data_IF_675721434019
#
_entry.id   IF_675721434019
#
_cell.length_a   1.000
_cell.length_b   1.000
_cell.length_c   1.000
_cell.angle_alpha   90.00
_cell.angle_beta   90.00
_cell.angle_gamma   90.00
#
_symmetry.space_group_name_H-M   'P 1'
#
loop_
_entity.id
_entity.type
_entity.pdbx_description
1 polymer ?
#
# COMPACT_ATOMS: atom_id res chain seq x y z
N UNK A 1 -0.39 13.92 7.91
CA UNK A 1 0.51 13.63 6.86
C UNK A 1 -0.19 13.60 5.17
N UNK A 2 0.71 13.85 4.44
CA UNK A 2 0.12 13.75 2.75
C UNK A 2 -0.29 12.43 1.90
N UNK A 3 -0.85 11.75 1.75
CA UNK A 3 -1.39 11.31 0.97
C UNK A 3 -1.43 11.27 -0.65
N UNK A 4 -0.53 10.47 -1.53
CA UNK A 4 -1.12 10.30 -3.13
C UNK A 4 -1.94 8.99 -3.26
N UNK A 5 -3.17 9.30 -3.86
CA UNK A 5 -3.85 8.25 -4.15
C UNK A 5 -3.99 8.23 -5.31
N UNK A 6 -3.28 7.02 -6.16
CA UNK A 6 -3.22 6.36 -7.27
C UNK A 6 -4.59 5.79 -8.04
N UNK A 7 -5.15 6.50 -9.10
CA UNK A 7 -6.77 5.98 -9.52
C UNK A 7 -6.54 5.43 -10.72
N UNK A 8 -7.13 4.59 -11.61
CA UNK A 8 -7.17 4.54 -12.82
C UNK A 8 -9.07 4.35 -13.58
N UNK A 9 -10.13 4.70 -12.25
CA UNK A 9 -11.05 4.56 -12.04
C UNK A 9 -11.87 3.24 -11.75
N UNK A 10 -10.82 1.94 -11.64
CA UNK A 10 -11.13 0.58 -11.61
C UNK A 10 -11.95 0.63 -9.99
N UNK A 11 -12.38 -0.06 -10.00
CA UNK A 11 -12.71 -0.95 -8.63
C UNK A 11 -11.70 -0.74 -7.35
N UNK A 12 -10.78 -1.58 -7.83
CA UNK A 12 -9.50 -1.29 -7.41
C UNK A 12 -8.79 0.26 -6.56
N UNK A 13 -9.03 1.00 -7.62
CA UNK A 13 -8.66 2.47 -7.64
C UNK A 13 -9.53 3.16 -6.92
N UNK A 14 -10.65 3.11 -6.68
CA UNK A 14 -11.72 3.24 -5.58
C UNK A 14 -11.34 3.15 -4.35
N UNK A 15 -11.08 1.73 -4.08
CA UNK A 15 -10.91 1.24 -2.84
C UNK A 15 -9.50 1.34 -2.46
N UNK A 16 -8.49 2.40 -3.45
CA UNK A 16 -7.56 2.75 -2.94
C UNK A 16 -7.88 4.33 -2.21
N UNK A 17 -8.78 4.83 -2.73
CA UNK A 17 -9.55 5.61 -1.74
C UNK A 17 -10.03 5.85 -0.85
N UNK A 18 -11.06 4.63 -0.92
CA UNK A 18 -12.10 4.83 0.15
C UNK A 18 -11.38 4.30 1.03
N UNK A 19 -10.21 3.28 1.52
CA UNK A 19 -9.54 3.01 2.70
C UNK A 19 -8.79 3.93 3.30
N UNK A 20 -8.59 4.78 2.36
CA UNK A 20 -8.49 5.92 3.63
C UNK A 20 -9.29 6.68 4.46
N UNK A 21 -10.34 6.71 4.50
CA UNK A 21 -11.25 6.76 5.11
C UNK A 21 -11.62 5.99 6.33
N UNK A 22 -11.36 4.60 5.94
CA UNK A 22 -11.53 3.59 7.11
C UNK A 22 -10.57 3.08 8.14
N UNK A 23 -9.10 3.90 7.62
CA UNK A 23 -7.96 3.94 8.37
C UNK A 23 -8.24 4.78 9.62
N UNK A 24 -7.74 4.16 10.85
CA UNK A 24 -7.42 4.60 12.29
C UNK A 24 -6.59 5.64 12.21
N UNK A 25 -6.55 6.77 11.01
CA UNK A 25 -5.20 7.93 11.09
C UNK A 25 -5.14 8.72 12.66
N UNK A 26 -3.85 8.54 13.27
CA UNK A 26 -4.18 9.82 14.40
C UNK A 26 -4.43 11.26 14.22
N UNK A 27 -4.31 11.82 12.69
CA UNK A 27 -4.45 12.90 12.50
C UNK A 27 -4.71 12.75 11.09
N UNK A 28 -6.11 13.37 10.54
CA UNK A 28 -6.60 13.42 9.22
C UNK A 28 -5.73 13.63 8.39
N UNK A 29 -5.46 12.92 7.06
CA UNK A 29 -4.91 13.06 6.30
C UNK A 29 -5.11 14.16 5.06
N UNK A 30 -4.31 14.78 4.11
CA UNK A 30 -4.45 15.58 2.89
C UNK A 30 -4.22 14.92 2.18
N UNK A 31 -5.26 14.49 0.97
CA UNK A 31 -5.30 13.50 0.27
C UNK A 31 -5.22 14.37 -1.19
N UNK A 32 -4.23 13.85 -1.59
CA UNK A 32 -4.26 13.86 -3.19
C UNK A 32 -4.79 12.83 -4.19
N UNK A 33 -5.35 12.87 -4.67
CA UNK A 33 -6.33 11.88 -5.94
C UNK A 33 -5.34 12.51 -6.93
N UNK A 34 -4.80 11.38 -7.88
CA UNK A 34 -4.07 11.32 -9.25
C UNK A 34 -4.56 10.24 -9.86
N UNK A 35 -5.31 10.72 -11.10
CA UNK A 35 -5.26 10.10 -12.22
C UNK A 35 -4.11 10.61 -13.57
N UNK A 36 -4.02 9.27 -14.00
CA UNK A 36 -2.62 9.24 -15.42
C UNK A 36 -3.20 8.97 -16.51
N UNK A 37 -3.23 9.52 -17.40
CA UNK A 37 -4.23 9.33 -18.62
C UNK A 37 -2.63 9.03 -19.85
N UNK A 38 -2.37 7.90 -20.04
CA UNK A 38 -1.67 7.10 -20.40
C UNK A 38 -1.44 7.21 -21.96
N UNK A 39 -0.72 8.43 -22.46
CA UNK A 39 -0.84 9.25 -23.74
C UNK A 39 -0.04 8.14 -24.91
N UNK A 40 1.10 7.34 -24.01
CA UNK A 40 2.16 7.32 -24.60
C UNK A 40 1.63 5.69 -25.15
N UNK A 41 1.07 4.76 -24.20
CA UNK A 41 0.07 3.97 -24.73
C UNK A 41 -0.30 3.81 -25.92
N UNK A 42 -1.20 5.11 -26.17
CA UNK A 42 -1.72 4.94 -27.61
C UNK A 42 -1.10 5.07 -29.09
N UNK A 43 0.52 6.24 -28.53
CA UNK A 43 1.11 6.52 -29.46
C UNK A 43 2.22 5.67 -30.06
N UNK A 44 2.67 4.93 -28.89
CA UNK A 44 3.71 3.76 -29.08
C UNK A 44 3.54 3.15 -30.47
N UNK A 45 2.54 2.51 -30.75
CA UNK A 45 2.58 1.62 -31.94
C UNK A 45 2.81 2.27 -33.17
N UNK A 46 2.42 3.38 -33.13
CA UNK A 46 2.88 4.18 -34.29
C UNK A 46 4.02 5.41 -34.58
N UNK A 47 5.13 4.96 -33.32
CA UNK A 47 6.21 5.11 -33.38
C UNK A 47 6.98 4.45 -33.94
N UNK A 48 6.56 3.25 -34.81
CA UNK A 48 7.08 2.15 -35.11
C UNK A 48 7.21 1.50 -36.80
N UNK A 49 5.78 2.18 -37.19
CA UNK A 49 5.54 2.25 -38.55
C UNK A 49 5.45 3.60 -39.18
N UNK A 50 5.90 3.31 -40.31
CA UNK A 50 4.89 4.46 -41.02
C UNK A 50 3.57 5.16 -40.82
N UNK A 51 3.54 6.01 -40.81
CA UNK A 51 1.85 6.75 -40.43
C UNK A 51 1.15 6.21 -41.83
N UNK A 52 -0.07 5.31 -41.88
CA UNK A 52 -0.95 5.20 -43.09
C UNK A 52 -1.93 6.43 -42.77
N UNK A 53 -2.27 7.24 -44.15
CA UNK A 53 -3.57 8.18 -43.93
C UNK A 53 -4.47 7.36 -42.94
N UNK A 54 -4.81 8.40 -42.70
CA UNK A 54 -5.99 7.82 -41.54
C UNK A 54 -5.63 8.06 -39.66
N UNK A 55 -4.71 7.23 -39.90
CA UNK A 55 -4.22 7.42 -38.18
C UNK A 55 -4.12 8.09 -37.49
N UNK A 56 -3.93 9.19 -38.01
CA UNK A 56 -3.90 11.03 -37.08
C UNK A 56 -5.25 11.17 -36.53
N UNK A 57 -6.77 10.99 -37.61
CA UNK A 57 -7.77 10.64 -36.64
C UNK A 57 -8.06 9.65 -35.56
N UNK A 58 -7.77 8.64 -36.07
CA UNK A 58 -7.84 7.94 -34.65
C UNK A 58 -7.30 7.92 -33.61
N UNK A 59 -5.42 8.38 -33.79
CA UNK A 59 -4.93 9.28 -32.40
C UNK A 59 -5.85 10.30 -31.66
N UNK A 60 -6.44 10.89 -32.60
CA UNK A 60 -6.90 12.30 -32.09
C UNK A 60 -8.01 11.77 -31.11
N UNK A 61 -9.18 10.75 -31.68
CA UNK A 61 -10.22 10.57 -31.22
C UNK A 61 -9.93 9.48 -29.96
N UNK A 62 -8.68 8.93 -29.38
CA UNK A 62 -8.63 8.04 -28.57
C UNK A 62 -7.83 8.72 -27.68
N UNK A 63 -7.32 9.92 -27.64
CA UNK A 63 -7.02 10.58 -26.78
C UNK A 63 -8.20 11.81 -26.60
N UNK A 64 -8.95 11.97 -27.41
CA UNK A 64 -10.07 12.40 -26.69
C UNK A 64 -11.35 12.17 -25.82
N UNK A 65 -11.00 10.23 -26.35
CA UNK A 65 -12.03 9.47 -25.40
C UNK A 65 -11.31 9.58 -24.07
N UNK A 66 -10.25 9.17 -23.91
CA UNK A 66 -9.33 8.86 -22.56
C UNK A 66 -9.05 10.19 -21.68
N UNK A 67 -9.41 11.88 -22.62
CA UNK A 67 -9.68 12.78 -21.87
C UNK A 67 -10.95 13.06 -21.72
N UNK A 68 -12.04 12.93 -22.09
CA UNK A 68 -13.46 12.23 -21.84
C UNK A 68 -13.25 11.89 -20.27
N UNK A 69 -12.66 10.04 -20.21
CA UNK A 69 -12.73 9.35 -19.05
C UNK A 69 -12.47 9.68 -18.31
N UNK A 70 -10.82 10.75 -18.60
CA UNK A 70 -9.99 11.39 -17.09
C UNK A 70 -11.27 12.04 -16.16
N UNK A 71 -11.70 13.24 -17.12
CA UNK A 71 -12.41 14.17 -16.81
C UNK A 71 -13.45 13.55 -15.76
N UNK A 72 -14.23 12.43 -16.09
CA UNK A 72 -15.33 11.28 -15.54
C UNK A 72 -14.66 11.35 -14.30
N UNK A 73 -13.78 10.22 -14.40
CA UNK A 73 -13.37 9.76 -13.32
C UNK A 73 -12.68 10.86 -12.40
N UNK A 74 -11.99 11.97 -12.28
CA UNK A 74 -11.98 13.31 -11.76
C UNK A 74 -13.12 13.61 -11.17
N UNK A 75 -14.35 13.89 -11.68
CA UNK A 75 -15.52 14.51 -10.73
C UNK A 75 -16.03 13.60 -10.24
N UNK A 76 -16.02 12.19 -10.24
CA UNK A 76 -16.15 10.77 -9.68
C UNK A 76 -15.63 10.79 -8.14
N UNK A 77 -14.35 10.99 -8.42
CA UNK A 77 -13.34 11.24 -7.39
C UNK A 77 -13.39 12.67 -6.29
N UNK A 78 -13.68 12.89 -6.95
CA UNK A 78 -14.45 14.60 -5.95
C UNK A 78 -15.50 14.35 -5.07
N UNK A 79 -16.68 13.96 -6.05
CA UNK A 79 -17.54 12.92 -4.93
C UNK A 79 -17.35 12.22 -4.32
N UNK A 80 -16.37 11.69 -4.62
CA UNK A 80 -16.36 10.26 -3.58
C UNK A 80 -15.45 10.96 -2.31
N UNK A 81 -14.24 11.75 -2.38
CA UNK A 81 -13.51 12.72 -1.19
C UNK A 81 -14.28 13.83 0.14
N UNK A 82 -15.55 14.28 -0.97
CA UNK A 82 -16.85 14.84 -0.30
C UNK A 82 -17.13 13.71 0.72
N UNK A 83 -17.59 12.38 -0.03
CA UNK A 83 -18.62 11.42 0.59
C UNK A 83 -18.24 10.79 1.57
N UNK A 84 -16.75 10.52 1.89
CA UNK A 84 -15.90 9.64 2.85
C UNK A 84 -15.40 11.30 4.09
N UNK A 85 -15.61 12.13 3.74
CA UNK A 85 -15.07 13.67 4.49
C UNK A 85 -13.64 13.85 4.63
N UNK A 86 -13.24 13.42 3.11
CA UNK A 86 -11.63 13.36 3.47
C UNK A 86 -11.31 14.97 2.55
N UNK A 87 -10.51 15.84 3.29
CA UNK A 87 -10.05 16.68 2.86
C UNK A 87 -8.95 16.43 1.64
N UNK A 88 -8.75 17.02 0.31
CA UNK A 88 -8.25 16.43 -0.52
C UNK A 88 -8.34 17.54 -2.00
N UNK A 89 -7.79 17.41 -2.76
CA UNK A 89 -7.51 17.38 -4.23
C UNK A 89 -7.40 16.39 -5.19
N UNK A 90 -8.08 16.25 -6.16
CA UNK A 90 -7.90 15.75 -7.52
C UNK A 90 -7.37 16.05 -9.07
N UNK A 91 -6.25 15.82 -8.72
CA UNK A 91 -5.80 15.82 -10.17
C UNK A 91 -5.34 15.08 -11.14
N UNK A 92 -5.37 15.57 -12.49
CA UNK A 92 -5.30 14.83 -13.71
C UNK A 92 -3.56 14.75 -14.26
N UNK A 93 -2.71 14.16 -14.71
CA UNK A 93 -1.44 14.61 -15.48
C UNK A 93 -1.42 13.45 -16.42
N UNK A 94 -0.53 13.50 -17.40
CA UNK A 94 -0.41 12.64 -18.46
C UNK A 94 0.74 12.34 -18.60
N UNK A 95 0.66 10.78 -19.16
CA UNK A 95 2.32 10.47 -19.78
C UNK A 95 2.24 8.89 -19.22
N UNK A 96 3.79 8.36 -18.90
CA UNK A 96 3.78 6.49 -18.48
C UNK A 96 3.22 6.74 -17.28
N UNK A 97 2.15 6.18 -16.78
CA UNK A 97 1.78 6.00 -15.49
C UNK A 97 2.82 5.34 -14.18
N UNK A 98 3.44 4.68 -14.29
CA UNK A 98 4.23 4.63 -12.97
C UNK A 98 5.31 5.91 -13.27
N UNK A 99 5.78 6.02 -13.80
CA UNK A 99 6.68 7.04 -13.86
C UNK A 99 6.33 8.31 -13.47
N UNK A 100 5.10 8.83 -13.74
CA UNK A 100 3.97 9.98 -13.48
C UNK A 100 3.84 9.91 -12.12
N UNK A 101 3.74 8.46 -11.74
CA UNK A 101 3.02 8.17 -9.96
C UNK A 101 4.10 8.57 -8.75
N UNK A 102 5.45 8.08 -9.77
CA UNK A 102 6.78 8.36 -8.74
C UNK A 102 6.88 9.53 -8.75
N UNK A 103 6.71 10.34 -10.18
CA UNK A 103 7.28 11.91 -10.09
C UNK A 103 6.43 12.45 -8.86
N UNK A 104 5.35 12.42 -9.24
CA UNK A 104 3.90 13.04 -7.79
C UNK A 104 4.31 12.47 -6.46
N UNK A 105 5.08 10.75 -6.45
CA UNK A 105 5.15 10.78 -4.84
C UNK A 105 6.47 11.13 -4.30
N UNK A 106 7.19 11.87 -5.09
CA UNK A 106 8.62 12.63 -4.17
C UNK A 106 8.50 14.33 -3.44
N UNK A 107 7.20 14.77 -3.83
CA UNK A 107 6.65 15.84 -3.76
C UNK A 107 6.44 16.18 -1.98
N UNK A 108 7.14 15.52 -1.19
CA UNK A 108 6.88 15.36 0.20
C UNK A 108 5.94 14.29 0.77
N UNK A 109 4.74 13.51 -0.25
CA UNK A 109 4.28 12.55 0.39
C UNK A 109 4.88 11.30 1.11
N UNK A 110 3.99 10.95 2.30
CA UNK A 110 4.48 10.13 3.36
C UNK A 110 3.87 9.26 2.63
N UNK A 111 2.94 8.73 1.85
CA UNK A 111 2.36 7.67 1.69
C UNK A 111 1.49 7.43 0.33
N UNK A 112 1.69 6.38 -0.38
CA UNK A 112 1.31 6.29 -1.59
C UNK A 112 -0.08 4.90 -1.49
N UNK A 113 -1.41 5.63 -1.78
CA UNK A 113 -2.49 4.72 -1.66
C UNK A 113 -2.64 4.08 -3.28
N UNK A 114 -2.31 2.87 -3.54
CA UNK A 114 -2.44 1.99 -4.70
C UNK A 114 -3.70 0.67 -4.55
N UNK A 115 -4.40 0.75 -5.57
CA UNK A 115 -5.28 -0.33 -5.77
C UNK A 115 -4.07 -1.76 -6.19
N UNK A 116 -4.32 -3.05 -5.81
CA UNK A 116 -3.58 -3.75 -6.24
C UNK A 116 -3.66 -4.40 -8.25
N UNK A 117 -4.51 -3.91 -8.53
CA UNK A 117 -4.70 -4.36 -9.97
C UNK A 117 -5.50 -2.51 -10.72
N UNK A 118 -5.74 -2.95 -12.07
CA UNK A 118 -6.50 -1.83 -12.49
C UNK A 118 -7.28 -2.44 -13.11
N UNK A 119 -7.84 -1.67 -14.64
CA UNK A 119 -9.03 -2.22 -15.41
C UNK A 119 -8.39 -3.60 -15.99
N UNK A 120 -6.84 -3.76 -16.11
CA UNK A 120 -6.90 -4.97 -17.04
C UNK A 120 -6.64 -6.20 -16.32
N UNK A 121 -6.93 -6.35 -15.23
CA UNK A 121 -6.28 -7.29 -14.47
C UNK A 121 -7.31 -8.45 -14.45
N UNK A 122 -6.52 -9.65 -15.25
CA UNK A 122 -7.22 -10.82 -15.74
C UNK A 122 -7.01 -12.04 -14.52
N UNK A 123 -5.72 -11.89 -13.90
CA UNK A 123 -5.85 -12.69 -12.71
C UNK A 123 -5.88 -12.29 -10.97
N UNK A 124 -6.62 -12.93 -9.97
CA UNK A 124 -6.81 -12.95 -9.35
C UNK A 124 -5.74 -12.57 -7.72
N UNK A 125 -4.74 -13.62 -8.18
CA UNK A 125 -3.92 -13.35 -7.08
C UNK A 125 -2.32 -12.99 -7.38
N UNK A 126 -2.40 -12.01 -8.43
CA UNK A 126 -1.21 -11.16 -8.69
C UNK A 126 -1.41 -9.51 -8.54
N UNK A 127 -0.50 -9.52 -7.95
CA UNK A 127 -0.14 -7.62 -8.27
C UNK A 127 -0.14 -7.05 -9.82
N UNK A 128 -1.23 -5.89 -9.91
CA UNK A 128 -0.65 -5.68 -11.20
C UNK A 128 0.87 -4.95 -11.57
N UNK A 129 1.00 -4.38 -12.54
CA UNK A 129 2.07 -3.83 -13.24
C UNK A 129 2.60 -2.83 -12.10
N UNK A 130 1.61 -1.65 -11.86
CA UNK A 130 1.71 -0.36 -11.67
C UNK A 130 1.94 -0.58 -10.05
N UNK A 131 1.31 -1.95 -9.37
CA UNK A 131 1.65 -2.08 -7.99
C UNK A 131 2.84 -2.55 -7.79
N UNK A 132 2.67 -3.42 -8.63
CA UNK A 132 4.37 -3.78 -8.60
C UNK A 132 5.65 -3.07 -8.51
N UNK A 133 5.43 -1.98 -9.66
CA UNK A 133 6.37 -0.94 -9.72
C UNK A 133 6.54 -0.22 -8.56
N UNK A 134 5.12 0.22 -7.84
CA UNK A 134 5.14 1.44 -6.83
C UNK A 134 5.56 0.53 -5.62
N UNK A 135 5.37 -0.73 -5.33
CA UNK A 135 6.46 -1.36 -3.90
C UNK A 135 7.52 -1.88 -4.04
N UNK A 136 8.17 -1.46 -5.49
CA UNK A 136 9.50 -1.52 -5.39
C UNK A 136 10.29 0.05 -5.91
N UNK A 137 9.94 0.86 -6.36
CA UNK A 137 10.24 2.10 -6.64
C UNK A 137 9.94 3.43 -5.79
N UNK A 138 8.51 3.30 -5.03
CA UNK A 138 8.02 4.71 -4.52
C UNK A 138 9.20 4.98 -3.47
N UNK A 139 9.21 6.72 -3.44
CA UNK A 139 10.21 6.91 -2.51
C UNK A 139 9.79 7.47 -1.13
N UNK A 140 8.14 7.04 -1.43
CA UNK A 140 7.72 6.72 -0.01
C UNK A 140 7.20 5.91 1.09
N UNK A 141 6.32 5.47 1.64
CA UNK A 141 5.11 4.29 2.17
C UNK A 141 4.42 3.96 0.99
N UNK A 142 3.86 3.02 0.98
CA UNK A 142 2.80 2.04 -0.02
C UNK A 142 2.46 1.54 0.54
N UNK A 143 1.09 1.83 0.59
CA UNK A 143 -0.48 1.08 0.84
C UNK A 143 -1.08 -0.21 -0.28
N UNK A 144 -0.82 -1.03 -0.54
CA UNK A 144 -1.62 -1.67 -1.40
C UNK A 144 -2.80 -2.19 -1.48
N UNK A 145 -3.95 -1.85 -1.68
CA UNK A 145 -5.00 -1.85 -1.65
C UNK A 145 -5.82 -3.38 -2.32
N UNK A 146 -6.56 -4.22 -1.59
CA UNK A 146 -6.81 -5.65 -2.51
C UNK A 146 -8.15 -5.95 -1.98
N UNK A 147 -8.95 -5.29 -1.72
CA UNK A 147 -10.59 -5.75 -1.08
C UNK A 147 -11.41 -4.45 -0.80
N UNK A 148 -12.75 -5.01 -1.16
CA UNK A 148 -13.18 -3.55 0.17
C UNK A 148 -12.92 -2.73 0.96
N UNK A 149 -13.03 -1.58 1.20
CA UNK A 149 -12.57 -1.27 2.54
C UNK A 149 -13.58 -1.33 3.59
N UNK A 150 -12.96 -1.69 4.50
CA UNK A 150 -13.31 -1.75 5.97
C UNK A 150 -12.63 -1.54 6.93
N UNK A 151 -12.95 -1.15 7.79
CA UNK A 151 -12.80 -0.31 9.28
C UNK A 151 -11.64 -1.35 9.51
N UNK A 152 -10.31 -0.76 9.31
CA UNK A 152 -9.03 -1.48 9.72
C UNK A 152 -9.18 -0.97 11.20
N UNK A 153 -9.25 -2.52 11.99
CA UNK A 153 -8.67 -2.96 13.54
C UNK A 153 -7.95 -3.49 13.79
N UNK A 154 -7.57 -4.43 13.09
CA UNK A 154 -6.61 -5.70 13.59
C UNK A 154 -5.22 -5.40 12.83
N UNK A 155 -3.85 -5.16 13.15
CA UNK A 155 -2.86 -5.03 11.80
C UNK A 155 -2.03 -6.14 12.49
N UNK A 156 -1.20 -6.70 11.54
CA UNK A 156 -0.42 -7.35 11.81
C UNK A 156 0.88 -6.39 11.53
N UNK A 157 1.92 -6.57 12.29
CA UNK A 157 3.28 -5.97 12.28
C UNK A 157 4.26 -6.89 12.07
N UNK A 158 4.77 -7.65 10.91
CA UNK A 158 6.15 -7.81 10.89
C UNK A 158 7.26 -7.53 10.65
N UNK A 159 8.09 -7.79 12.04
CA UNK A 159 9.61 -7.89 12.14
C UNK A 159 10.21 -8.62 12.16
N UNK A 160 11.51 -8.26 12.18
CA UNK A 160 12.90 -8.87 12.51
C UNK A 160 13.99 -8.51 12.56
N UNK A 161 13.51 -7.37 13.13
CA UNK A 161 14.78 -6.53 13.99
C UNK A 161 15.52 -5.65 13.46
N UNK A 162 15.29 -5.18 11.85
CA UNK A 162 15.92 -4.26 10.78
C UNK A 162 15.66 -2.82 11.33
N UNK A 163 16.31 -1.95 11.52
CA UNK A 163 16.09 -0.99 11.13
C UNK A 163 14.62 -0.28 9.95
N UNK A 164 14.56 -1.13 9.16
CA UNK A 164 13.09 -1.23 8.60
C UNK A 164 11.66 -1.22 9.42
N UNK A 165 12.11 -2.48 10.72
CA UNK A 165 10.94 -3.14 11.24
C UNK A 165 10.90 -1.94 12.62
N UNK A 166 12.24 -1.08 12.65
CA UNK A 166 12.20 0.51 13.98
C UNK A 166 10.99 1.18 12.84
N UNK A 167 11.45 1.72 11.73
CA UNK A 167 10.30 2.66 11.08
C UNK A 167 9.25 1.91 10.75
N UNK A 168 8.59 0.89 10.54
CA UNK A 168 7.27 0.35 10.53
C UNK A 168 6.77 0.87 12.01
N UNK A 169 7.35 0.43 13.15
CA UNK A 169 6.57 0.95 14.55
C UNK A 169 6.64 2.39 14.54
N UNK A 170 7.77 3.45 14.04
CA UNK A 170 7.40 4.97 14.14
C UNK A 170 6.43 5.01 13.57
N UNK A 171 6.27 4.17 12.22
CA UNK A 171 5.06 4.98 11.56
C UNK A 171 3.94 4.51 11.91
N UNK A 172 3.39 3.42 12.66
CA UNK A 172 2.36 3.25 13.23
C UNK A 172 2.52 3.94 14.57
N UNK A 173 3.12 4.44 15.31
CA UNK A 173 2.89 5.42 16.77
C UNK A 173 2.91 6.36 15.94
N UNK A 174 3.11 7.46 14.98
CA UNK A 174 3.25 8.60 14.44
C UNK A 174 1.76 8.77 13.86
N UNK A 175 1.09 8.11 13.28
CA UNK A 175 0.32 8.11 12.12
C UNK A 175 -0.81 7.49 12.66
N UNK A 176 -0.88 6.30 12.95
CA UNK A 176 -2.00 5.56 13.17
C UNK A 176 -2.67 5.68 14.94
N UNK A 177 -3.86 6.07 15.09
CA UNK A 177 -4.90 6.43 16.15
C UNK A 177 -4.61 4.84 16.97
N UNK A 178 -3.98 4.42 18.47
CA UNK A 178 -4.24 3.65 18.92
C UNK A 178 -5.85 3.17 19.29
N UNK A 179 -6.61 4.49 19.45
CA UNK A 179 -8.02 4.35 20.17
C UNK A 179 -8.56 5.54 18.91
N UNK A 180 -9.24 5.03 18.29
CA UNK A 180 -9.70 5.81 16.81
C UNK A 180 -11.02 6.74 17.86
N UNK A 181 -11.18 7.84 17.59
CA UNK A 181 -12.84 8.84 18.13
C UNK A 181 -13.80 8.03 17.78
N UNK A 182 -14.69 8.37 18.33
CA UNK A 182 -16.64 8.18 18.43
C UNK A 182 -16.93 7.07 19.10
N UNK A 183 -18.21 6.76 18.96
CA UNK A 183 -18.65 5.80 20.15
C UNK A 183 -18.83 4.48 19.34
N UNK A 184 -18.45 3.52 20.24
CA UNK A 184 -18.47 2.27 19.82
C UNK A 184 -17.29 1.41 18.96
N UNK A 185 -15.96 2.86 19.01
CA UNK A 185 -14.59 2.44 18.90
C UNK A 185 -13.83 1.13 19.31
N UNK A 186 -13.55 0.38 19.31
CA UNK A 186 -12.37 -0.22 19.93
C UNK A 186 -11.48 0.09 19.49
N UNK A 187 -10.23 -0.39 20.67
CA UNK A 187 -8.86 0.02 20.24
C UNK A 187 -8.19 -0.80 19.39
N UNK A 188 -7.54 -0.51 18.85
CA UNK A 188 -6.55 -1.18 17.30
C UNK A 188 -5.32 -1.65 17.73
N UNK A 189 -5.71 -3.21 17.66
CA UNK A 189 -5.04 -4.80 18.03
C UNK A 189 -3.66 -4.67 17.08
N UNK A 190 -2.54 -4.45 17.45
CA UNK A 190 -1.30 -4.96 16.75
C UNK A 190 -0.59 -6.49 17.10
N UNK A 191 -1.06 -7.40 16.30
CA UNK A 191 -0.28 -8.49 16.24
C UNK A 191 1.01 -8.76 15.69
N UNK A 192 1.82 -8.53 16.79
CA UNK A 192 3.57 -8.67 16.60
C UNK A 192 4.27 -9.46 16.08
N UNK A 193 5.19 -9.81 15.09
CA UNK A 193 4.96 -11.02 14.38
C UNK A 193 6.35 -11.23 14.14
N UNK A 194 7.39 -12.29 14.57
CA UNK A 194 8.00 -12.43 14.19
C UNK A 194 8.41 -14.18 13.58
N UNK A 195 9.00 -14.27 12.87
CA UNK A 195 9.05 -15.48 12.15
C UNK A 195 10.19 -15.79 11.75
N UNK A 196 11.01 -17.29 12.43
CA UNK A 196 12.69 -17.78 12.38
C UNK A 196 12.67 -18.63 11.92
N UNK A 197 13.62 -19.31 11.07
CA UNK A 197 13.52 -19.81 9.45
C UNK A 197 13.51 -21.58 10.72
N UNK A 198 14.18 -22.15 11.47
CA UNK A 198 14.49 -22.96 12.37
C UNK A 198 14.46 -22.51 14.06
N UNK A 199 14.06 -23.72 14.89
CA UNK A 199 14.27 -23.42 16.31
C UNK A 199 15.79 -24.80 17.02
N UNK A 200 16.79 -24.43 15.96
CA UNK A 200 17.21 -25.86 16.51
C UNK A 200 18.04 -25.59 17.38
N UNK A 201 17.88 -24.40 17.83
CA UNK A 201 18.88 -23.95 19.35
C UNK A 201 17.57 -23.15 20.23
N UNK A 202 17.66 -23.48 21.43
CA UNK A 202 16.89 -22.65 22.21
C UNK A 202 17.00 -21.26 22.37
N UNK A 203 18.05 -20.38 22.25
CA UNK A 203 18.47 -19.29 22.26
C UNK A 203 18.14 -18.27 20.95
N UNK A 204 18.05 -19.36 19.71
CA UNK A 204 17.18 -18.20 18.58
C UNK A 204 15.69 -18.24 19.39
N UNK A 205 14.90 -18.89 19.68
CA UNK A 205 13.75 -19.12 20.46
C UNK A 205 13.42 -17.96 21.09
N UNK A 206 14.32 -17.84 22.13
CA UNK A 206 14.16 -17.01 23.33
C UNK A 206 14.78 -15.24 22.95
N UNK A 207 15.76 -15.17 21.51
CA UNK A 207 15.62 -14.27 21.05
C UNK A 207 14.99 -13.35 20.36
N UNK A 208 13.86 -14.34 19.59
CA UNK A 208 12.68 -14.34 18.77
C UNK A 208 11.54 -13.33 19.78
N UNK A 209 11.66 -14.40 21.06
CA UNK A 209 10.73 -13.83 21.89
C UNK A 209 10.92 -12.32 22.23
N UNK A 210 11.97 -12.34 22.97
CA UNK A 210 12.48 -10.95 23.29
C UNK A 210 12.52 -9.82 22.21
N UNK A 211 12.56 -9.83 21.16
CA UNK A 211 12.64 -8.85 19.90
C UNK A 211 11.18 -8.76 19.79
N UNK A 212 10.50 -9.71 19.81
CA UNK A 212 8.83 -9.43 19.66
C UNK A 212 8.32 -8.24 21.14
N UNK A 213 8.67 -8.82 22.26
CA UNK A 213 8.61 -7.79 23.83
C UNK A 213 8.90 -6.88 23.59
N UNK A 214 10.16 -6.70 23.19
CA UNK A 214 10.59 -5.31 23.16
C UNK A 214 9.61 -4.60 21.93
N UNK A 215 9.72 -4.72 20.62
CA UNK A 215 8.39 -4.30 20.08
C UNK A 215 7.17 -3.99 20.49
N UNK A 216 6.74 -5.42 20.72
CA UNK A 216 5.36 -4.79 21.96
C UNK A 216 5.10 -3.90 22.76
N UNK A 217 6.12 -3.86 23.74
CA UNK A 217 6.14 -2.83 24.89
C UNK A 217 6.52 -1.10 24.50
N UNK A 218 6.64 -1.41 23.37
CA UNK A 218 6.86 0.22 22.09
C UNK A 218 5.46 0.62 21.99
N UNK A 219 4.74 -0.47 21.32
CA UNK A 219 3.45 0.28 20.92
C UNK A 219 2.10 -0.09 22.06
N UNK A 220 2.34 -1.05 22.73
CA UNK A 220 1.71 -1.02 24.33
C UNK A 220 1.79 0.34 24.77
N UNK A 221 2.97 1.33 24.98
CA UNK A 221 3.54 2.60 25.03
C UNK A 221 2.50 3.24 24.42
N UNK A 222 2.33 3.44 23.66
CA UNK A 222 1.44 4.20 22.71
C UNK A 222 0.11 4.19 22.71
N UNK A 223 -0.36 2.84 23.63
CA UNK A 223 -1.98 2.65 23.58
C UNK A 223 -2.46 1.20 22.61
N UNK A 224 -1.64 1.25 22.22
CA UNK A 224 -2.55 -0.36 21.17
C UNK A 224 -2.14 -1.66 22.07
N UNK A 225 -3.39 -2.27 21.54
CA UNK A 225 -3.52 -3.63 22.20
C UNK A 225 -2.65 -4.57 21.49
N UNK A 226 -1.86 -5.52 22.24
CA UNK A 226 -0.70 -6.33 21.58
C UNK A 226 -1.09 -7.67 21.58
N UNK A 227 -1.03 -8.84 20.54
CA UNK A 227 -0.57 -9.53 20.50
C UNK A 227 0.59 -10.28 20.02
N UNK A 228 1.10 -10.97 21.08
CA UNK A 228 1.80 -11.76 20.45
C UNK A 228 2.51 -12.94 19.19
N UNK A 229 3.04 -13.03 18.64
CA UNK A 229 2.96 -14.52 17.29
C UNK A 229 4.73 -14.88 16.88
N UNK A 230 4.91 -15.41 18.46
CA UNK A 230 6.17 -16.21 17.24
C UNK A 230 6.03 -17.43 16.54
N UNK A 231 6.52 -17.25 15.55
CA UNK A 231 6.83 -18.31 13.92
C UNK A 231 7.44 -19.27 13.81
N UNK A 232 7.45 -20.38 13.59
CA UNK A 232 8.69 -21.07 13.07
C UNK A 232 8.71 -21.62 11.25
N UNK A 233 9.09 -21.17 10.85
CA UNK A 233 8.74 -21.72 8.84
C UNK A 233 9.66 -20.27 8.00
N UNK A 234 9.32 -20.25 7.22
CA UNK A 234 9.49 -19.03 6.22
C UNK A 234 8.93 -18.01 6.25
N UNK A 235 9.36 -17.34 6.29
CA UNK A 235 8.98 -16.16 7.09
C UNK A 235 8.00 -15.21 6.52
N UNK A 236 7.58 -15.14 5.62
CA UNK A 236 6.70 -14.70 4.44
C UNK A 236 5.59 -15.63 4.51
N UNK A 237 5.57 -17.16 4.33
CA UNK A 237 4.04 -17.94 4.85
C UNK A 237 3.78 -17.79 5.46
N UNK A 238 4.67 -17.37 6.92
CA UNK A 238 4.44 -17.28 8.35
C UNK A 238 3.33 -16.11 8.71
N UNK A 239 3.85 -15.14 8.34
CA UNK A 239 3.25 -14.05 8.30
C UNK A 239 1.94 -14.23 7.31
N UNK A 240 2.15 -13.94 6.25
CA UNK A 240 0.90 -14.60 5.83
C UNK A 240 -0.47 -15.94 6.49
N UNK A 241 -0.10 -17.00 6.82
CA UNK A 241 -0.61 -17.77 7.88
C UNK A 241 -1.31 -16.95 8.98
N UNK A 242 -0.30 -16.13 9.90
CA UNK A 242 -1.09 -15.40 10.67
C UNK A 242 -1.79 -14.34 10.41
N UNK A 243 -1.81 -13.57 9.37
CA UNK A 243 -2.34 -13.00 9.31
C UNK A 243 -4.07 -13.65 8.88
N UNK A 244 -3.82 -15.33 7.99
CA UNK A 244 -5.24 -15.19 7.35
C UNK A 244 -6.10 -16.33 8.86
N UNK A 245 -5.18 -16.64 9.89
CA UNK A 245 -5.69 -17.33 10.86
C UNK A 245 -6.26 -16.11 11.95
N UNK A 246 -6.06 -14.98 12.00
CA UNK A 246 -6.34 -14.05 12.72
C UNK A 246 -7.19 -12.44 12.32
N UNK A 247 -7.75 -13.19 10.97
CA UNK A 247 -8.75 -12.08 10.13
C UNK A 247 -8.12 -10.67 10.26
N UNK A 248 -7.03 -10.62 10.37
CA UNK A 248 -6.34 -9.33 10.06
C UNK A 248 -6.41 -8.31 9.03
N UNK A 249 -7.21 -6.62 9.09
CA UNK A 249 -7.51 -6.43 8.10
C UNK A 249 -5.78 -5.33 7.09
N UNK A 250 -4.85 -5.21 7.66
CA UNK A 250 -3.73 -4.98 7.63
C UNK A 250 -2.55 -5.69 8.19
N UNK A 251 -1.88 -5.80 7.14
CA UNK A 251 -0.62 -6.22 7.42
C UNK A 251 0.75 -4.58 7.32
N UNK A 252 1.30 -4.70 7.95
CA UNK A 252 2.54 -3.94 8.13
C UNK A 252 4.00 -4.37 8.01
N UNK A 253 4.69 -3.91 7.22
CA UNK A 253 6.32 -4.61 7.11
C UNK A 253 6.87 -3.37 6.34
N UNK A 254 8.15 -3.78 6.92
CA UNK A 254 9.28 -2.45 6.62
C UNK A 254 9.69 -2.89 4.84
N UNK A 255 10.18 -1.85 4.00
CA UNK A 255 10.56 -2.15 2.65
C UNK A 255 12.17 -3.47 2.85
N UNK A 256 12.72 -3.36 3.82
CA UNK A 256 13.72 -4.19 3.61
C UNK A 256 14.50 -4.82 5.22
N UNK A 257 14.73 -6.15 5.02
CA UNK A 257 15.01 -6.60 6.08
C UNK A 257 16.20 -6.73 6.22
N UNK A 258 17.28 -7.80 7.50
CA UNK A 258 17.81 -7.76 7.77
C UNK A 258 19.47 -8.48 6.64
N UNK A 259 18.27 -9.15 5.68
CA UNK A 259 19.18 -10.13 4.45
C UNK A 259 19.62 -9.14 3.21
N UNK A 260 18.59 -7.79 3.36
CA UNK A 260 18.55 -6.88 1.95
C UNK A 260 20.26 -6.25 1.68
N UNK A 261 20.83 -6.63 0.65
CA UNK A 261 22.00 -6.06 -0.23
C UNK A 261 21.41 -4.32 0.06
N UNK A 262 22.33 -3.94 0.17
CA UNK A 262 21.70 -2.44 -0.18
C UNK A 262 21.46 -2.06 -1.39
N UNK A 263 21.96 -2.58 -2.64
CA UNK A 263 20.92 -2.02 -3.84
C UNK A 263 19.59 -2.86 -4.35
N UNK A 264 19.08 -4.00 -3.49
CA UNK A 264 17.89 -4.23 -3.65
C UNK A 264 16.96 -3.04 -2.90
N UNK A 265 15.71 -2.63 -3.74
CA UNK A 265 14.42 -1.58 -2.92
C UNK A 265 13.74 -1.71 -2.43
N UNK A 266 13.51 -3.75 -2.36
CA UNK A 266 12.27 -3.92 -1.79
C UNK A 266 13.16 -5.26 -1.27
N UNK A 267 12.90 -6.19 -0.02
CA UNK A 267 13.14 -7.36 0.70
C UNK A 267 12.13 -8.41 -0.06
N UNK A 268 12.55 -9.58 -0.03
CA UNK A 268 12.20 -10.86 -0.61
C UNK A 268 10.66 -10.92 -0.18
N UNK A 269 10.95 -11.02 1.81
CA UNK A 269 9.52 -11.23 2.10
C UNK A 269 8.55 -10.18 2.23
N UNK A 270 9.20 -8.94 1.85
CA UNK A 270 8.38 -7.62 1.59
C UNK A 270 7.08 -8.08 0.48
N UNK A 271 8.05 -8.20 -0.66
CA UNK A 271 7.75 -8.35 -1.68
C UNK A 271 6.73 -10.04 -1.80
N UNK A 272 6.88 -10.79 -1.27
CA UNK A 272 5.89 -11.73 -1.44
C UNK A 272 4.93 -11.89 -0.53
N UNK A 273 4.86 -11.01 0.58
CA UNK A 273 4.07 -10.42 1.72
C UNK A 273 2.82 -9.55 0.92
N UNK A 274 3.32 -8.63 -0.01
CA UNK A 274 2.66 -7.52 -1.24
C UNK A 274 1.99 -8.39 -2.19
N UNK A 275 2.66 -9.52 -2.58
CA UNK A 275 1.94 -10.21 -3.77
C UNK A 275 0.64 -11.17 -3.31
N UNK A 276 1.16 -11.95 -2.23
CA UNK A 276 0.18 -12.93 -1.65
C UNK A 276 -1.13 -13.08 -0.20
N UNK A 277 -0.81 -11.96 -0.04
CA UNK A 277 -1.81 -11.19 1.27
C UNK A 277 -3.01 -11.02 0.75
N UNK A 278 -3.68 -11.69 1.65
CA UNK A 278 -5.77 -11.59 1.55
C UNK A 278 -6.06 -10.49 1.78
N UNK A 279 -5.18 -9.38 2.31
CA UNK A 279 -5.48 -8.23 2.71
C UNK A 279 -4.83 -7.39 2.57
N UNK A 280 -5.18 -5.77 3.34
CA UNK A 280 -4.19 -4.84 2.32
C UNK A 280 -2.55 -4.89 3.29
N UNK A 281 -1.89 -4.15 2.50
CA UNK A 281 -0.55 -4.67 3.17
C UNK A 281 0.27 -2.91 2.82
N UNK A 282 0.41 -2.61 3.86
CA UNK A 282 1.53 -1.42 4.54
C UNK A 282 2.96 -1.59 4.07
N UNK A 283 3.87 -1.36 3.41
CA UNK A 283 5.00 -1.31 3.45
C UNK A 283 5.33 0.43 3.58
N UNK A 284 6.39 0.15 4.50
CA UNK A 284 6.87 1.45 4.86
C UNK A 284 8.41 1.41 4.78
N UNK A 285 8.99 2.56 4.43
CA UNK A 285 10.10 3.02 3.91
C UNK A 285 10.84 3.98 5.20
#
# INVERSE_FOLDING_TARGET
MKILAATDGSKHGKWAIEWLAEMPFALQPVVRVLHVVDVASVRAPFMIQPVIVGTERYMQSEVKRMETTAKSAKKESEGLLSSLGLGGTVTTDQGAVAATIMKHAQRGIGLLSIGSRGLDALDRFMLGSISNHAIHHAPCSVLVVKEPPRRVRHLLLAIDGSAASDKAVKFLTRHISPTPDGPGREPVMVTVTHAVPYFKYPEVKEAGKALIQRYGANLAKSGFQIREALRLGKPADEILTVAKQNKVDLIVTGAKGLGAIRRVLLGSVSTRVAQHAHCGVLVVR
#
